data_IF_887140479134
#
_entry.id   IF_887140479134
#
_cell.length_a   1.000
_cell.length_b   1.000
_cell.length_c   1.000
_cell.angle_alpha   90.00
_cell.angle_beta   90.00
_cell.angle_gamma   90.00
#
_symmetry.space_group_name_H-M   'P 1'
#
loop_
_entity.id
_entity.type
_entity.pdbx_description
1 polymer ?
#
# COMPACT_ATOMS: atom_id res chain seq x y z
N UNK A 1 -10.58 34.90 54.22
CA UNK A 1 -10.11 34.97 52.72
C UNK A 1 -9.20 33.73 52.30
N UNK A 2 -9.98 33.28 51.19
CA UNK A 2 -9.68 31.71 50.72
C UNK A 2 -8.40 32.29 49.28
N UNK A 3 -7.65 32.08 49.26
CA UNK A 3 -6.39 32.01 48.39
C UNK A 3 -6.53 31.29 47.27
N UNK A 4 -6.98 31.47 45.99
CA UNK A 4 -7.46 30.71 44.91
C UNK A 4 -6.20 30.82 44.08
N UNK A 5 -5.24 29.70 44.45
CA UNK A 5 -4.88 29.16 43.26
C UNK A 5 -5.06 28.83 42.56
N UNK A 6 -4.37 30.26 41.28
CA UNK A 6 -4.46 29.39 39.91
C UNK A 6 -3.60 28.58 39.37
N UNK A 7 -3.68 27.58 39.37
CA UNK A 7 -3.00 26.62 38.17
C UNK A 7 -2.39 27.54 36.98
N UNK A 8 -1.56 28.03 36.66
CA UNK A 8 -0.87 28.24 35.49
C UNK A 8 -0.67 27.28 34.66
N UNK A 9 -1.56 27.05 34.04
CA UNK A 9 -1.44 25.71 32.43
C UNK A 9 -0.59 26.21 32.14
N UNK A 10 0.55 25.19 31.99
CA UNK A 10 1.68 25.07 31.31
C UNK A 10 1.20 25.47 29.83
N UNK A 11 2.10 26.00 29.02
CA UNK A 11 1.16 26.17 27.16
C UNK A 11 1.51 24.54 26.79
N UNK A 12 0.77 23.86 26.05
CA UNK A 12 0.48 22.85 25.50
C UNK A 12 1.85 23.23 24.69
N UNK A 13 2.61 21.92 24.44
CA UNK A 13 3.86 22.21 23.52
C UNK A 13 3.30 21.54 22.46
N UNK A 14 2.77 22.21 21.71
CA UNK A 14 2.71 21.66 19.94
C UNK A 14 3.82 20.98 19.61
N UNK A 15 3.56 19.22 19.76
CA UNK A 15 4.66 18.39 19.18
C UNK A 15 4.75 19.19 17.51
N UNK A 16 6.09 18.68 17.41
CA UNK A 16 6.93 19.21 16.01
C UNK A 16 8.01 18.41 15.56
N UNK A 17 8.17 18.41 14.52
CA UNK A 17 9.82 17.05 14.12
C UNK A 17 11.11 17.85 14.49
N UNK A 18 10.87 19.32 15.70
CA UNK A 18 12.10 20.12 16.25
C UNK A 18 12.85 19.06 17.26
N UNK A 19 11.76 18.67 18.22
CA UNK A 19 11.70 18.05 19.69
C UNK A 19 11.83 16.51 19.43
N UNK A 20 12.28 15.57 18.46
CA UNK A 20 12.08 14.02 18.07
C UNK A 20 13.07 13.63 19.31
N UNK A 21 13.87 14.55 19.45
CA UNK A 21 15.18 13.95 20.37
C UNK A 21 14.85 14.09 21.75
N UNK A 22 13.70 14.62 22.21
CA UNK A 22 13.82 15.06 24.04
C UNK A 22 12.47 13.56 24.31
N UNK A 23 12.88 13.01 25.45
CA UNK A 23 12.80 11.60 25.82
C UNK A 23 11.07 11.31 26.07
N UNK A 24 10.60 12.59 26.15
CA UNK A 24 9.34 12.70 26.63
C UNK A 24 8.20 12.78 25.47
N UNK A 25 8.55 12.66 23.92
CA UNK A 25 8.30 12.74 23.01
C UNK A 25 8.36 11.48 21.76
N UNK A 26 7.40 11.23 21.59
CA UNK A 26 7.57 9.67 20.56
C UNK A 26 7.50 10.58 19.27
N UNK A 27 8.23 9.90 17.85
CA UNK A 27 8.22 10.81 16.60
C UNK A 27 8.43 9.53 15.74
N UNK A 28 7.06 9.79 15.01
CA UNK A 28 7.03 8.42 14.14
C UNK A 28 7.00 9.08 12.74
N UNK A 29 7.82 8.79 11.69
CA UNK A 29 8.28 9.07 10.19
C UNK A 29 7.39 7.65 9.41
N UNK A 30 7.11 8.21 8.33
CA UNK A 30 6.64 7.56 7.44
C UNK A 30 7.72 7.67 5.99
N UNK A 31 8.15 7.22 5.49
CA UNK A 31 8.37 7.04 3.78
C UNK A 31 7.55 5.90 3.30
N UNK A 32 7.11 6.66 1.97
CA UNK A 32 6.06 6.28 0.94
C UNK A 32 7.18 5.22 -0.30
N UNK A 33 7.10 4.34 -0.73
CA UNK A 33 7.67 3.97 -2.00
C UNK A 33 6.71 4.80 -3.23
N UNK A 34 6.86 4.49 -4.18
CA UNK A 34 6.51 5.10 -5.61
C UNK A 34 4.77 5.40 -5.92
N UNK A 35 4.60 6.08 -4.77
CA UNK A 35 3.45 6.16 -4.50
C UNK A 35 2.99 7.45 -3.29
N UNK A 36 1.49 8.07 -3.32
CA UNK A 36 0.99 8.99 -2.28
C UNK A 36 0.29 8.43 -1.15
N UNK A 37 0.72 9.11 0.03
CA UNK A 37 -0.89 8.68 1.51
C UNK A 37 -1.94 8.73 0.74
N UNK A 38 -2.26 9.40 -0.23
CA UNK A 38 -3.79 9.45 -0.67
C UNK A 38 -3.97 8.43 -2.04
N UNK A 39 -3.31 7.82 -2.08
CA UNK A 39 -3.26 6.66 -3.44
C UNK A 39 -4.74 5.89 -3.69
N UNK A 40 -5.47 6.03 -2.96
CA UNK A 40 -6.79 5.21 -3.05
C UNK A 40 -6.41 3.73 -2.84
N UNK A 41 -4.99 3.45 -2.01
CA UNK A 41 -4.77 1.84 -2.30
C UNK A 41 -3.35 1.87 -0.89
N UNK A 42 -2.21 1.17 -1.76
CA UNK A 42 -1.47 0.67 -0.70
C UNK A 42 -1.05 1.47 0.49
N UNK A 43 -0.40 3.06 0.06
CA UNK A 43 0.43 3.82 0.64
C UNK A 43 -0.48 4.55 1.63
N UNK A 44 -1.56 4.50 1.51
CA UNK A 44 -3.13 5.47 2.21
C UNK A 44 -3.01 4.10 3.44
N UNK A 45 -3.31 2.97 2.52
CA UNK A 45 -3.80 2.23 3.92
C UNK A 45 -2.10 2.14 4.66
N UNK A 46 -1.24 1.95 3.97
CA UNK A 46 -0.23 2.18 5.49
C UNK A 46 0.03 3.41 6.12
N UNK A 47 -0.18 4.27 5.46
CA UNK A 47 -0.54 5.34 6.53
C UNK A 47 -1.47 5.93 7.20
N UNK A 48 -3.12 5.47 6.86
CA UNK A 48 -3.79 5.76 7.60
C UNK A 48 -3.46 4.82 9.17
N UNK A 49 -3.06 3.64 9.07
CA UNK A 49 -2.77 2.64 9.76
C UNK A 49 -1.63 3.46 10.38
N UNK A 50 -0.59 3.69 10.09
CA UNK A 50 0.15 4.51 10.89
C UNK A 50 -0.28 5.63 11.88
N UNK A 51 -1.13 6.46 11.45
CA UNK A 51 -2.15 7.49 11.85
C UNK A 51 -2.51 7.06 12.73
N UNK A 52 -3.27 6.16 12.98
CA UNK A 52 -4.06 5.34 14.06
C UNK A 52 -3.08 4.90 15.09
N UNK A 53 -1.91 4.38 14.97
CA UNK A 53 -1.21 3.88 15.73
C UNK A 53 -0.25 5.04 16.51
N UNK A 54 -0.26 6.12 16.08
CA UNK A 54 0.38 7.60 16.30
C UNK A 54 -0.46 7.74 17.48
N UNK A 55 -1.84 7.95 16.82
CA UNK A 55 -2.97 8.53 17.75
C UNK A 55 -2.91 8.01 18.54
N UNK A 56 -3.06 6.93 19.05
CA UNK A 56 -3.50 6.12 20.10
C UNK A 56 -2.76 6.11 21.41
N UNK A 57 -0.97 6.42 21.00
CA UNK A 57 -0.15 6.04 21.85
C UNK A 57 0.58 7.88 21.96
N UNK A 58 -0.85 8.94 21.69
CA UNK A 58 0.17 10.15 21.62
C UNK A 58 1.50 10.79 20.80
N UNK A 59 1.71 10.03 19.92
CA UNK A 59 3.06 10.07 18.97
C UNK A 59 3.06 11.28 18.16
N UNK A 60 3.71 11.81 17.81
CA UNK A 60 3.65 12.70 16.69
C UNK A 60 3.95 11.70 15.38
N UNK A 61 3.51 12.41 13.83
CA UNK A 61 3.72 11.36 12.97
C UNK A 61 3.74 12.78 11.53
N UNK A 62 4.87 11.91 11.21
CA UNK A 62 5.12 13.21 9.86
C UNK A 62 5.80 11.80 8.69
N UNK A 63 4.89 12.27 7.23
CA UNK A 63 5.40 11.58 6.44
C UNK A 63 6.20 12.66 4.67
N UNK A 64 7.41 11.61 4.39
CA UNK A 64 7.55 11.94 3.11
C UNK A 64 7.21 10.99 1.90
N UNK A 65 6.83 11.76 0.73
CA UNK A 65 7.00 10.64 -0.20
C UNK A 65 8.00 10.51 -1.49
N UNK A 66 7.99 9.30 -1.67
CA UNK A 66 9.26 9.28 -2.74
C UNK A 66 8.50 9.03 -4.24
N UNK A 67 9.33 9.86 -5.11
CA UNK A 67 8.95 9.96 -6.62
C UNK A 67 9.77 9.23 -7.54
N UNK A 68 11.13 8.80 -6.66
CA UNK A 68 11.90 8.07 -7.35
C UNK A 68 12.37 7.13 -6.71
N UNK A 69 12.79 5.76 -6.86
CA UNK A 69 13.64 4.52 -6.17
C UNK A 69 15.35 5.04 -5.21
N UNK A 70 15.71 6.21 -6.20
CA UNK A 70 16.89 6.69 -5.81
C UNK A 70 17.03 7.89 -4.60
N UNK A 71 15.30 8.20 -4.34
CA UNK A 71 15.23 8.89 -2.42
C UNK A 71 14.93 8.16 -1.80
N UNK A 72 15.27 7.16 -2.03
CA UNK A 72 14.87 6.44 -0.66
C UNK A 72 15.71 6.46 0.86
N UNK A 73 17.24 6.52 0.58
CA UNK A 73 18.18 6.57 1.35
C UNK A 73 17.57 8.06 1.84
N UNK A 74 17.68 8.88 1.01
CA UNK A 74 17.82 10.56 1.74
C UNK A 74 16.26 10.70 2.21
N UNK A 75 15.12 10.20 1.58
CA UNK A 75 14.34 10.49 2.48
C UNK A 75 13.73 9.57 3.90
N UNK A 76 14.62 8.49 4.29
CA UNK A 76 14.40 8.11 5.61
C UNK A 76 16.05 8.66 6.19
N UNK A 77 16.75 9.31 5.83
CA UNK A 77 17.76 10.00 6.27
C UNK A 77 17.03 11.56 6.39
N UNK A 78 16.10 11.68 6.28
CA UNK A 78 15.94 13.15 7.01
C UNK A 78 14.97 12.85 8.95
N UNK A 79 14.14 11.35 8.89
CA UNK A 79 13.88 11.48 10.12
C UNK A 79 15.05 10.79 10.95
N UNK A 80 15.96 9.95 10.50
CA UNK A 80 17.44 9.55 11.33
C UNK A 80 17.61 11.07 11.69
N UNK A 81 18.01 12.08 10.70
CA UNK A 81 19.24 12.87 11.56
C UNK A 81 18.02 13.96 12.56
N UNK A 82 16.78 13.43 12.40
CA UNK A 82 15.67 14.26 13.47
C UNK A 82 15.60 13.60 15.05
N UNK A 83 16.71 12.06 14.67
CA UNK A 83 16.38 11.12 15.83
C UNK A 83 14.68 10.46 16.00
N UNK A 84 14.12 10.53 14.95
CA UNK A 84 12.97 9.96 15.43
C UNK A 84 12.77 8.45 15.79
N UNK A 85 12.12 8.07 16.39
CA UNK A 85 12.02 6.95 17.67
C UNK A 85 11.78 5.38 16.80
N UNK A 86 10.81 5.97 15.79
CA UNK A 86 10.06 4.83 15.10
C UNK A 86 9.96 5.24 13.32
N UNK A 87 10.07 4.62 12.06
CA UNK A 87 10.30 4.83 10.98
C UNK A 87 9.54 3.70 10.46
N UNK A 88 8.60 3.89 9.33
CA UNK A 88 7.54 3.28 9.02
C UNK A 88 8.52 3.45 7.37
N UNK A 89 8.88 2.26 6.67
CA UNK A 89 8.87 2.17 5.21
C UNK A 89 7.85 1.20 4.81
N UNK A 90 7.19 1.66 3.06
CA UNK A 90 6.31 1.33 2.83
C UNK A 90 6.48 1.03 1.59
N UNK A 91 6.69 -0.29 1.20
CA UNK A 91 6.83 -0.94 0.51
C UNK A 91 8.02 -1.68 -0.36
N UNK A 92 7.59 -3.05 -1.11
CA UNK A 92 8.86 -4.13 -1.38
C UNK A 92 9.89 -3.44 -1.60
N UNK A 93 10.38 -2.05 -2.50
CA UNK A 93 11.25 -1.39 -3.43
C UNK A 93 12.08 -0.92 -2.08
N UNK A 94 11.44 -0.62 -0.80
CA UNK A 94 12.51 0.18 -0.38
C UNK A 94 12.90 -0.88 1.10
N UNK A 95 12.72 -2.22 0.62
CA UNK A 95 13.45 -3.30 1.75
C UNK A 95 15.41 -2.98 1.75
N UNK A 96 15.74 -3.19 0.62
CA UNK A 96 17.37 -2.75 1.00
C UNK A 96 17.39 -1.60 1.42
N UNK A 97 16.62 -0.74 1.22
CA UNK A 97 16.68 1.05 1.86
C UNK A 97 16.83 0.71 3.38
N UNK A 98 15.90 0.07 3.80
CA UNK A 98 15.36 0.49 4.95
C UNK A 98 16.01 -1.04 6.09
N UNK A 99 16.58 -2.03 5.47
CA UNK A 99 17.99 -2.73 6.59
C UNK A 99 19.13 -1.96 6.23
N UNK A 100 19.91 -1.55 5.30
CA UNK A 100 20.66 -0.38 5.43
C UNK A 100 20.67 1.06 6.58
N UNK A 101 19.37 1.20 6.85
CA UNK A 101 19.18 2.43 7.95
C UNK A 101 19.67 2.08 8.54
N UNK A 102 18.50 0.74 9.19
CA UNK A 102 18.26 0.25 10.32
C UNK A 102 19.76 -0.36 11.02
N UNK A 103 20.28 -1.05 10.17
CA UNK A 103 22.28 -1.43 10.78
C UNK A 103 22.85 -0.54 11.12
N UNK A 104 22.63 1.14 10.36
CA UNK A 104 23.91 2.02 10.34
C UNK A 104 22.81 2.77 11.81
N UNK A 105 21.69 2.42 12.66
CA UNK A 105 20.95 3.30 13.45
C UNK A 105 20.22 2.38 14.18
N UNK A 106 20.74 1.56 15.16
CA UNK A 106 20.26 0.55 15.60
C UNK A 106 19.51 1.04 17.02
N UNK A 107 19.53 2.58 17.22
CA UNK A 107 18.69 2.98 18.52
C UNK A 107 17.11 3.44 17.69
N UNK A 108 17.09 3.37 16.54
CA UNK A 108 16.02 3.89 16.18
C UNK A 108 14.78 2.00 15.32
N UNK A 109 13.95 2.51 15.50
CA UNK A 109 12.69 1.12 15.34
C UNK A 109 12.31 1.67 13.77
N UNK A 110 12.24 0.27 12.73
CA UNK A 110 11.44 0.57 11.39
C UNK A 110 11.21 -0.73 11.79
N UNK A 111 9.92 -0.34 10.50
CA UNK A 111 8.60 -1.06 9.88
C UNK A 111 9.09 -1.04 8.88
N UNK A 112 9.22 -2.24 8.08
CA UNK A 112 9.12 -2.09 6.82
C UNK A 112 7.79 -3.20 6.37
N UNK A 113 6.65 -2.55 5.43
CA UNK A 113 5.75 -2.84 5.26
C UNK A 113 5.84 -3.31 3.78
N UNK A 114 5.26 -5.08 3.62
CA UNK A 114 5.62 -6.14 2.21
C UNK A 114 7.00 -6.12 1.94
N UNK A 115 8.17 -5.89 3.70
CA UNK A 115 9.20 -5.99 3.51
C UNK A 115 9.53 -7.42 4.27
N UNK A 116 10.32 -8.19 3.23
CA UNK A 116 10.84 -9.69 3.61
C UNK A 116 12.24 -9.46 4.81
N UNK A 117 12.60 -9.78 5.77
CA UNK A 117 13.79 -9.74 6.33
C UNK A 117 14.50 -11.23 5.83
N UNK A 118 15.10 -11.23 5.03
CA UNK A 118 16.51 -11.85 5.07
C UNK A 118 17.28 -12.52 5.86
N UNK A 119 17.93 -11.07 6.90
CA UNK A 119 18.50 -11.26 7.95
C UNK A 119 18.00 -10.36 9.24
N UNK A 120 18.07 -11.35 9.74
CA UNK A 120 16.86 -10.34 11.14
C UNK A 120 17.69 -9.59 12.01
N UNK A 121 17.81 -7.75 11.92
CA UNK A 121 17.84 -7.01 12.47
C UNK A 121 16.82 -6.34 13.98
N UNK A 122 17.52 -6.38 15.04
CA UNK A 122 16.80 -6.53 16.17
C UNK A 122 15.84 -5.24 16.41
N UNK A 123 16.39 -4.48 15.16
CA UNK A 123 14.90 -3.19 15.11
C UNK A 123 14.99 -2.97 14.00
N UNK A 124 14.90 -4.14 13.34
CA UNK A 124 13.64 -4.33 11.70
C UNK A 124 12.62 -5.08 11.68
N UNK A 125 11.73 -4.57 11.53
CA UNK A 125 10.12 -5.37 11.95
C UNK A 125 9.60 -5.35 10.30
N UNK A 126 9.86 -6.37 9.35
CA UNK A 126 9.01 -6.64 8.42
C UNK A 126 7.91 -6.81 8.36
N UNK A 127 6.99 -6.93 7.85
CA UNK A 127 5.18 -6.79 7.81
C UNK A 127 5.13 -7.25 6.58
N UNK A 128 4.85 -8.92 6.56
CA UNK A 128 4.50 -9.49 5.49
C UNK A 128 3.00 -10.14 5.51
N UNK A 129 2.49 -10.19 4.08
CA UNK A 129 0.87 -10.72 4.27
C UNK A 129 0.77 -11.83 2.99
N UNK A 130 -0.18 -12.64 2.74
CA UNK A 130 -0.79 -13.20 2.45
C UNK A 130 -1.55 -12.98 1.25
N UNK A 131 -1.25 -12.34 -0.03
CA UNK A 131 -1.74 -11.82 -0.78
C UNK A 131 -2.11 -12.73 -1.59
N UNK A 132 -1.46 -14.13 -2.21
CA UNK A 132 -2.08 -15.37 -2.59
C UNK A 132 -2.99 -15.49 -2.11
N UNK A 133 -3.50 -15.74 -0.42
CA UNK A 133 -4.76 -15.75 -0.42
C UNK A 133 -5.94 -15.01 -0.34
N UNK A 134 -5.28 -13.45 -0.25
CA UNK A 134 -6.66 -12.46 -0.76
C UNK A 134 -6.73 -12.94 -2.32
N UNK A 135 -5.84 -12.51 -3.05
CA UNK A 135 -6.30 -12.89 -4.21
C UNK A 135 -6.45 -13.91 -4.68
N UNK A 136 -6.48 -15.41 -3.77
CA UNK A 136 -7.33 -16.40 -4.38
C UNK A 136 -8.65 -16.19 -3.95
N UNK A 137 -9.21 -15.69 -3.06
CA UNK A 137 -10.62 -14.95 -2.49
C UNK A 137 -11.05 -14.28 -3.57
N UNK A 138 -10.91 -13.40 -4.39
CA UNK A 138 -10.92 -12.48 -5.20
C UNK A 138 -11.20 -13.17 -6.57
N UNK A 139 -10.21 -14.19 -6.76
CA UNK A 139 -10.94 -14.85 -8.03
C UNK A 139 -11.63 -15.53 -7.95
N UNK A 140 -11.72 -16.70 -6.84
CA UNK A 140 -13.02 -17.16 -6.35
C UNK A 140 -14.49 -17.02 -6.61
N UNK A 141 -14.31 -15.65 -6.07
CA UNK A 141 -15.71 -15.27 -6.32
C UNK A 141 -15.48 -14.50 -7.51
N UNK A 142 -15.10 -13.99 -8.75
CA UNK A 142 -14.89 -13.87 -9.96
C UNK A 142 -15.16 -15.32 -10.59
N UNK A 143 -15.01 -16.72 -10.48
CA UNK A 143 -15.09 -17.88 -10.86
C UNK A 143 -16.58 -17.94 -10.40
N UNK A 144 -17.01 -17.55 -9.63
CA UNK A 144 -18.45 -17.67 -9.23
C UNK A 144 -19.62 -16.97 -9.87
N UNK A 145 -18.95 -15.82 -9.88
CA UNK A 145 -20.18 -14.54 -10.56
C UNK A 145 -19.68 -14.55 -12.24
N UNK A 146 -18.53 -14.66 -12.71
CA UNK A 146 -18.48 -14.49 -14.28
C UNK A 146 -20.08 -15.09 -14.92
N UNK A 147 -20.52 -14.34 -15.86
CA UNK A 147 -21.44 -14.80 -16.83
C UNK A 147 -20.83 -15.20 -17.95
N UNK A 148 -19.64 -15.17 -18.45
CA UNK A 148 -19.19 -14.85 -19.79
C UNK A 148 -17.62 -16.32 -20.02
N UNK A 149 -17.50 -16.59 -18.50
CA UNK A 149 -16.40 -17.32 -18.39
C UNK A 149 -15.51 -16.64 -18.66
N UNK A 150 -15.39 -15.19 -19.07
CA UNK A 150 -13.95 -14.74 -19.09
C UNK A 150 -13.34 -13.51 -17.70
N UNK A 151 -12.56 -13.82 -17.42
CA UNK A 151 -12.04 -12.75 -16.06
C UNK A 151 -10.82 -12.24 -15.95
N UNK A 152 -10.43 -10.95 -15.60
CA UNK A 152 -9.59 -10.57 -16.39
C UNK A 152 -8.92 -9.78 -14.82
N UNK A 153 -7.49 -9.17 -14.68
CA UNK A 153 -6.71 -8.71 -13.99
C UNK A 153 -5.53 -7.79 -13.98
N UNK A 154 -5.71 -6.33 -14.28
CA UNK A 154 -4.10 -5.89 -14.42
C UNK A 154 -3.94 -5.14 -13.03
N UNK A 155 -2.57 -5.44 -13.05
CA UNK A 155 -1.85 -5.76 -11.95
C UNK A 155 -0.46 -4.92 -12.11
N UNK A 156 0.44 -3.76 -10.77
CA UNK A 156 1.37 -4.01 -11.26
C UNK A 156 2.69 -4.90 -11.73
N UNK A 157 3.38 -4.73 -10.93
CA UNK A 157 4.84 -5.88 -11.90
C UNK A 157 4.88 -6.70 -11.04
N UNK A 158 4.90 -8.46 -11.97
CA UNK A 158 5.53 -9.50 -11.55
C UNK A 158 6.71 -9.40 -11.04
N UNK A 159 7.56 -8.70 -11.05
CA UNK A 159 9.12 -8.39 -10.86
C UNK A 159 8.72 -8.19 -9.04
N UNK A 160 7.51 -7.49 -8.57
CA UNK A 160 7.83 -7.41 -6.79
C UNK A 160 6.70 -8.62 -6.31
N UNK A 161 6.96 -9.72 -5.86
CA UNK A 161 6.35 -10.70 -5.07
C UNK A 161 5.09 -10.54 -4.50
N UNK A 162 4.89 -9.51 -3.76
CA UNK A 162 3.14 -9.31 -3.17
C UNK A 162 2.53 -9.16 -4.46
N UNK A 163 2.86 -8.38 -5.56
CA UNK A 163 2.07 -8.39 -6.76
C UNK A 163 1.74 -9.95 -7.07
N UNK A 164 3.16 -10.37 -7.84
CA UNK A 164 2.87 -11.52 -8.21
C UNK A 164 2.05 -12.64 -7.68
N UNK A 165 1.92 -12.36 -6.21
CA UNK A 165 1.14 -13.40 -5.44
C UNK A 165 -0.11 -13.16 -5.65
N UNK A 166 -0.77 -11.72 -5.83
CA UNK A 166 -2.31 -11.53 -5.98
C UNK A 166 -2.48 -12.24 -7.36
N UNK A 167 -1.39 -12.13 -8.72
CA UNK A 167 -2.32 -12.50 -9.85
C UNK A 167 -2.19 -14.25 -9.98
N UNK A 168 -1.28 -14.85 -9.17
CA UNK A 168 -1.16 -16.07 -8.69
C UNK A 168 -2.60 -17.00 -8.12
N UNK A 169 -2.83 -15.94 -6.76
CA UNK A 169 -3.63 -16.24 -5.85
C UNK A 169 -4.85 -16.02 -6.77
N UNK A 170 -5.04 -15.70 -7.79
CA UNK A 170 -6.76 -14.63 -7.88
C UNK A 170 -6.62 -15.74 -9.45
N UNK A 171 -6.19 -16.17 -10.53
CA UNK A 171 -6.03 -17.41 -10.99
C UNK A 171 -6.21 -18.11 -10.72
N UNK A 172 -5.43 -19.00 -9.25
CA UNK A 172 -6.15 -20.20 -8.94
C UNK A 172 -7.15 -20.48 -8.34
N UNK A 173 -7.46 -19.31 -7.23
CA UNK A 173 -8.94 -19.07 -6.97
C UNK A 173 -10.65 -19.04 -8.34
N UNK A 174 -10.12 -18.18 -9.39
CA UNK A 174 -10.84 -18.55 -10.90
C UNK A 174 -10.94 -20.42 -10.85
N UNK A 175 -10.22 -20.76 -11.13
CA UNK A 175 -9.89 -21.65 -12.07
C UNK A 175 -10.41 -22.90 -10.35
N UNK A 176 -10.22 -22.79 -9.52
CA UNK A 176 -10.92 -23.53 -8.21
C UNK A 176 -12.53 -23.45 -8.16
N UNK A 177 -13.05 -22.31 -8.67
CA UNK A 177 -14.48 -21.65 -8.71
C UNK A 177 -14.88 -22.49 -10.09
N UNK A 178 -14.61 -21.88 -11.16
CA UNK A 178 -14.72 -22.37 -12.49
C UNK A 178 -13.97 -22.41 -13.42
N UNK A 179 -13.60 -24.10 -13.50
CA UNK A 179 -12.24 -24.84 -14.21
C UNK A 179 -12.78 -24.20 -15.93
N UNK A 180 -13.89 -24.15 -16.36
CA UNK A 180 -13.84 -23.72 -17.75
C UNK A 180 -13.81 -21.95 -17.71
N UNK A 181 -13.54 -21.34 -17.16
CA UNK A 181 -13.22 -19.64 -17.19
C UNK A 181 -11.87 -19.45 -18.31
N UNK A 182 -11.81 -19.11 -18.83
CA UNK A 182 -10.60 -18.10 -19.76
C UNK A 182 -10.20 -17.03 -18.55
N UNK A 183 -8.55 -16.76 -18.09
CA UNK A 183 -8.28 -16.02 -17.04
C UNK A 183 -7.17 -15.60 -17.45
N UNK A 184 -7.37 -13.96 -17.60
CA UNK A 184 -6.29 -12.86 -18.70
C UNK A 184 -5.86 -12.27 -17.17
N UNK A 185 -4.53 -12.49 -16.42
CA UNK A 185 -3.79 -11.85 -15.95
C UNK A 185 -2.47 -10.72 -16.45
N UNK A 186 -2.67 -9.64 -16.54
CA UNK A 186 -1.66 -8.75 -17.02
C UNK A 186 -1.03 -8.03 -15.98
N UNK A 187 0.51 -8.10 -16.38
CA UNK A 187 1.93 -7.18 -15.23
C UNK A 187 1.82 -5.65 -16.33
N UNK A 188 1.84 -4.85 -15.20
CA UNK A 188 2.78 -3.27 -15.83
C UNK A 188 4.44 -3.77 -16.09
N UNK A 189 4.90 -3.23 -17.18
CA UNK A 189 6.04 -3.52 -16.97
C UNK A 189 7.15 -2.88 -15.74
N UNK A 190 8.43 -3.10 -15.36
CA UNK A 190 8.80 -2.36 -13.91
C UNK A 190 8.56 -0.90 -13.93
N UNK A 191 9.39 -0.59 -15.38
CA UNK A 191 8.60 1.01 -15.10
C UNK A 191 7.23 1.76 -15.15
N UNK A 192 7.15 2.34 -14.21
CA UNK A 192 6.26 3.31 -14.00
C UNK A 192 4.49 2.36 -13.18
N UNK A 193 5.33 0.88 -12.82
CA UNK A 193 4.43 -0.45 -12.46
C UNK A 193 2.70 0.53 -11.48
N UNK A 194 2.99 1.12 -10.91
CA UNK A 194 2.41 1.48 -9.69
C UNK A 194 1.65 2.91 -9.69
N UNK A 195 2.15 3.38 -11.13
CA UNK A 195 1.63 5.24 -11.41
C UNK A 195 1.34 5.27 -12.99
N UNK A 196 0.86 4.49 -13.35
CA UNK A 196 0.24 4.41 -14.77
C UNK A 196 -0.61 4.01 -14.90
N UNK A 197 -2.10 4.69 -14.48
CA UNK A 197 -3.50 4.60 -14.69
C UNK A 197 -4.39 4.88 -16.07
N UNK A 198 -3.44 5.11 -16.73
CA UNK A 198 -3.68 5.38 -18.22
C UNK A 198 -3.34 4.52 -18.84
N UNK A 199 -2.52 3.16 -18.86
CA UNK A 199 -1.87 2.17 -19.29
C UNK A 199 -3.27 1.09 -18.44
N UNK A 200 -3.55 1.07 -17.31
CA UNK A 200 -4.28 0.29 -16.08
C UNK A 200 -5.81 -0.08 -16.85
N UNK A 201 -5.99 1.73 -17.15
CA UNK A 201 -7.51 1.75 -18.30
C UNK A 201 -7.73 1.35 -19.29
N UNK A 202 -6.49 1.55 -19.96
CA UNK A 202 -6.42 0.26 -21.57
C UNK A 202 -6.50 -0.83 -21.81
N UNK A 203 -5.72 -1.33 -20.72
CA UNK A 203 -5.69 -3.03 -20.81
C UNK A 203 -7.29 -3.59 -19.94
N UNK A 204 -7.89 -2.91 -18.61
CA UNK A 204 -8.90 -3.12 -18.72
C UNK A 204 -10.08 -3.48 -19.61
N UNK A 205 -9.60 -1.56 -20.27
CA UNK A 205 -11.33 -2.25 -21.60
C UNK A 205 -10.65 -2.91 -22.93
N UNK A 206 -9.55 -3.12 -22.76
CA UNK A 206 -8.72 -4.31 -23.79
C UNK A 206 -9.85 -5.46 -23.15
N UNK A 207 -9.30 -6.12 -21.91
CA UNK A 207 -9.56 -7.02 -21.53
C UNK A 207 -11.19 -7.39 -21.45
N UNK A 208 -12.29 -6.04 -21.28
CA UNK A 208 -13.73 -6.23 -21.56
C UNK A 208 -14.28 -6.28 -22.56
N UNK A 209 -13.22 -5.65 -23.49
CA UNK A 209 -13.47 -5.73 -25.41
C UNK A 209 -13.56 -6.91 -25.53
N UNK A 210 -12.78 -7.55 -24.91
CA UNK A 210 -12.29 -9.31 -25.11
C UNK A 210 -13.40 -10.64 -24.66
N UNK A 211 -14.45 -9.41 -23.96
CA UNK A 211 -15.57 -10.34 -22.87
C UNK A 211 -15.27 -10.78 -21.56
N UNK A 212 -13.80 -10.15 -20.99
CA UNK A 212 -14.09 -10.65 -19.51
C UNK A 212 -15.45 -9.46 -18.78
N UNK A 213 -16.08 -9.75 -17.72
CA UNK A 213 -17.04 -9.54 -17.34
C UNK A 213 -16.51 -9.20 -15.71
N UNK A 214 -15.73 -9.48 -15.24
CA UNK A 214 -15.33 -9.30 -14.03
C UNK A 214 -13.52 -8.90 -13.87
N UNK A 215 -13.00 -7.78 -13.92
CA UNK A 215 -11.65 -7.44 -13.96
C UNK A 215 -10.94 -6.91 -12.44
N UNK A 216 -10.07 -7.61 -11.80
CA UNK A 216 -9.40 -7.47 -10.61
C UNK A 216 -8.05 -6.10 -10.94
N UNK A 217 -8.16 -5.14 -10.01
CA UNK A 217 -7.17 -4.17 -9.87
C UNK A 217 -6.45 -4.14 -9.10
N UNK A 218 -4.72 -4.64 -8.95
CA UNK A 218 -3.95 -4.20 -7.86
C UNK A 218 -2.62 -3.97 -8.68
N UNK A 219 -2.16 -2.21 -7.87
CA UNK A 219 -0.90 -1.83 -8.49
C UNK A 219 -1.16 -0.85 -8.14
N UNK A 220 -1.12 -0.10 -6.82
CA UNK A 220 -1.64 1.09 -6.63
C UNK A 220 -2.48 2.36 -7.88
N UNK A 221 -2.00 3.40 -8.47
CA UNK A 221 -2.50 3.93 -9.08
C UNK A 221 -2.76 3.46 -10.95
N UNK A 222 -1.72 2.66 -11.07
CA UNK A 222 -2.07 1.56 -12.27
C UNK A 222 -3.31 0.44 -12.40
N UNK A 223 -3.54 0.30 -10.77
CA UNK A 223 -4.58 -0.94 -10.68
C UNK A 223 -6.11 -0.11 -10.25
N UNK A 224 -5.88 1.53 -9.91
CA UNK A 224 -6.82 1.92 -9.67
C UNK A 224 -7.21 3.00 -10.89
N UNK A 225 -6.54 2.45 -12.39
CA UNK A 225 -6.88 3.17 -13.38
C UNK A 225 -7.94 2.03 -13.99
N UNK A 226 -7.81 0.70 -14.34
CA UNK A 226 -8.49 -0.26 -14.23
C UNK A 226 -9.62 -0.46 -13.68
N UNK A 227 -9.79 0.08 -12.29
CA UNK A 227 -11.06 0.19 -12.00
C UNK A 227 -11.96 1.19 -12.15
N UNK A 228 -11.30 2.57 -12.29
CA UNK A 228 -12.15 3.24 -12.88
C UNK A 228 -12.63 3.27 -13.99
N UNK A 229 -12.24 2.48 -15.22
CA UNK A 229 -12.29 2.25 -16.22
C UNK A 229 -13.61 1.57 -16.41
N UNK A 230 -13.20 0.79 -15.56
CA UNK A 230 -15.02 -0.17 -15.15
C UNK A 230 -15.78 0.21 -15.03
N UNK A 231 -15.72 0.95 -13.84
CA UNK A 231 -17.18 1.97 -12.70
C UNK A 231 -17.69 3.00 -14.42
N UNK A 232 -16.72 3.28 -15.25
CA UNK A 232 -17.35 4.10 -16.59
C UNK A 232 -18.17 3.06 -16.78
N UNK A 233 -17.83 2.16 -17.51
CA UNK A 233 -19.24 1.57 -18.48
C UNK A 233 -20.60 1.71 -18.33
N UNK A 234 -21.11 1.80 -19.26
CA UNK A 234 -22.31 1.86 -19.01
C UNK A 234 -22.98 0.22 -18.73
N UNK A 235 -22.16 -0.60 -18.52
CA UNK A 235 -22.34 -2.36 -18.08
C UNK A 235 -22.09 -1.96 -16.91
N UNK A 236 -21.50 -1.58 -15.87
CA UNK A 236 -20.72 -1.55 -14.39
C UNK A 236 -22.16 -1.43 -13.28
N UNK A 237 -21.58 -2.35 -12.83
CA UNK A 237 -22.74 -3.04 -11.59
C UNK A 237 -24.04 -3.65 -12.20
N UNK A 238 -23.69 -4.12 -13.44
CA UNK A 238 -25.08 -5.12 -13.99
C UNK A 238 -24.58 -6.13 -14.74
N UNK A 239 -23.29 -5.79 -15.58
CA UNK A 239 -23.26 -6.80 -16.51
C UNK A 239 -21.41 -6.72 -16.39
N UNK A 240 -20.93 -6.07 -15.91
CA UNK A 240 -19.09 -5.64 -15.62
C UNK A 240 -19.02 -5.34 -14.21
N UNK A 241 -18.15 -5.92 -13.64
CA UNK A 241 -17.60 -5.75 -12.15
C UNK A 241 -16.17 -5.27 -12.13
N UNK A 242 -15.92 -5.13 -11.21
CA UNK A 242 -13.94 -4.64 -10.68
C UNK A 242 -14.19 -5.42 -9.12
N UNK A 243 -13.23 -5.58 -8.90
CA UNK A 243 -12.67 -6.36 -7.87
C UNK A 243 -11.57 -5.12 -7.35
N UNK A 244 -11.16 -4.32 -5.80
CA UNK A 244 -10.59 -3.80 -5.62
C UNK A 244 -9.51 -4.21 -4.79
N UNK A 245 -8.79 -3.61 -4.19
CA UNK A 245 -7.51 -4.05 -3.40
C UNK A 245 -7.07 -3.09 -2.26
N UNK A 246 -6.47 -3.42 -1.55
CA UNK A 246 -5.76 -3.00 0.18
C UNK A 246 -7.23 -2.39 0.77
N UNK A 247 -8.00 -1.44 0.37
CA UNK A 247 -8.79 -0.54 1.25
C UNK A 247 -10.10 -0.26 0.40
N UNK A 248 -11.36 -0.25 0.66
CA UNK A 248 -12.98 0.13 0.29
C UNK A 248 -12.71 1.15 -1.04
N UNK A 249 -12.35 0.27 -2.02
CA UNK A 249 -11.96 1.14 -3.30
C UNK A 249 -13.66 1.88 -4.11
N UNK A 250 -15.00 1.47 -3.11
CA UNK A 250 -16.08 1.06 -4.01
C UNK A 250 -16.51 3.19 -4.16
N UNK A 251 -15.79 3.67 -3.56
CA UNK A 251 -15.81 5.33 -3.48
C UNK A 251 -14.65 5.87 -4.40
N UNK A 252 -13.83 5.66 -5.09
CA UNK A 252 -12.73 6.17 -5.46
C UNK A 252 -12.37 6.84 -7.12
#
# INVERSE_FOLDING_TARGET
AEEEVTEESAPAVTMDDSNCAAPENYCVGLVTDLGKVDDKSFNQAAFEGAQIAAGEIGAFLKYVESTDPKDYTANIGQFVAKEYDTIVTVGFLMAEASAAAAAENPNINFVGVDQFQGETLPNLTGLIFAEDQAGYAAGYLAGLMTKTNKVGAVLGTDTVPPVLYFGEGYRNGVMAANPEAEVTVVYHEPANAFTDPEWGAAEAKKQVTQGADIVFGAGGGTGNGALIEIAKSPESGTSVFCIGVDIDQYNT
#
